data_IF_692153920188
#
_entry.id   IF_692153920188
#
_cell.length_a   1.000
_cell.length_b   1.000
_cell.length_c   1.000
_cell.angle_alpha   90.00
_cell.angle_beta   90.00
_cell.angle_gamma   90.00
#
_symmetry.space_group_name_H-M   'P 1'
#
loop_
_entity.id
_entity.type
_entity.pdbx_description
1 polymer ?
#
# COMPACT_ATOMS: atom_id res chain seq x y z
N UNK A 1 -39.08 23.92 17.90
CA UNK A 1 -39.38 22.18 16.85
C UNK A 1 -39.36 22.93 15.20
N UNK A 2 -38.09 22.55 14.88
CA UNK A 2 -37.53 22.77 13.41
C UNK A 2 -38.49 22.05 12.51
N UNK A 3 -39.77 22.59 12.15
CA UNK A 3 -40.82 22.25 11.28
C UNK A 3 -40.39 21.18 9.98
N UNK A 4 -39.35 22.02 9.28
CA UNK A 4 -39.29 21.19 8.19
C UNK A 4 -38.47 19.72 8.46
N UNK A 5 -37.60 19.74 9.15
CA UNK A 5 -37.72 18.30 9.64
C UNK A 5 -38.54 17.56 10.35
N UNK A 6 -39.34 18.05 10.92
CA UNK A 6 -40.30 17.22 11.94
C UNK A 6 -41.05 16.84 10.29
N UNK A 7 -41.41 17.27 9.10
CA UNK A 7 -42.00 16.94 8.38
C UNK A 7 -41.69 15.95 7.42
N UNK A 8 -40.56 16.45 7.11
CA UNK A 8 -39.47 15.00 6.83
C UNK A 8 -39.48 13.99 7.57
N UNK A 9 -39.30 13.96 8.30
CA UNK A 9 -38.75 12.63 9.21
C UNK A 9 -40.79 11.84 9.48
N UNK A 10 -41.49 12.65 9.06
CA UNK A 10 -42.86 12.08 9.21
C UNK A 10 -43.26 11.41 7.63
N UNK A 11 -42.66 12.49 6.74
CA UNK A 11 -42.37 11.92 5.13
C UNK A 11 -41.81 10.31 4.79
N UNK A 12 -40.39 10.25 5.69
CA UNK A 12 -39.89 9.11 5.72
C UNK A 12 -40.51 8.26 6.38
N UNK A 13 -40.95 8.18 7.53
CA UNK A 13 -41.16 7.14 8.32
C UNK A 13 -43.15 6.55 7.61
N UNK A 14 -43.64 7.73 6.66
CA UNK A 14 -44.82 7.37 6.23
C UNK A 14 -45.21 5.85 5.98
N UNK A 15 -45.78 4.86 6.08
CA UNK A 15 -46.28 3.43 5.82
C UNK A 15 -47.32 3.41 4.80
N UNK A 16 -47.98 4.60 4.12
CA UNK A 16 -48.85 4.71 2.99
C UNK A 16 -48.51 3.88 2.26
N UNK A 17 -49.63 3.48 1.40
CA UNK A 17 -49.93 2.30 0.36
C UNK A 17 -48.60 1.99 0.06
N UNK A 18 -48.54 0.57 -0.22
CA UNK A 18 -47.41 -0.23 -0.86
C UNK A 18 -47.71 -0.33 -2.40
N UNK A 19 -48.29 0.50 -3.48
CA UNK A 19 -48.34 0.61 -4.62
C UNK A 19 -47.69 2.18 -4.92
N UNK A 20 -47.45 2.85 -4.67
CA UNK A 20 -46.79 4.04 -5.01
C UNK A 20 -44.92 4.10 -4.86
N UNK A 21 -44.70 4.63 -6.32
CA UNK A 21 -43.57 4.80 -6.92
C UNK A 21 -42.34 5.40 -6.32
N UNK A 22 -43.02 5.79 -5.31
CA UNK A 22 -41.96 6.56 -4.12
C UNK A 22 -40.72 5.52 -2.93
N UNK A 23 -41.44 4.38 -3.13
CA UNK A 23 -40.36 3.41 -2.31
C UNK A 23 -39.79 2.87 -3.07
N UNK A 24 -40.07 2.23 -4.40
CA UNK A 24 -38.68 1.64 -5.33
C UNK A 24 -37.61 3.05 -5.56
N UNK A 25 -38.10 3.95 -5.73
CA UNK A 25 -37.22 5.39 -5.83
C UNK A 25 -36.47 5.27 -4.51
N UNK A 26 -37.07 6.02 -3.42
CA UNK A 26 -35.87 5.57 -2.39
C UNK A 26 -35.20 4.38 -2.09
N UNK A 27 -35.95 3.04 -2.41
CA UNK A 27 -34.97 2.00 -2.11
C UNK A 27 -33.37 2.40 -3.20
N UNK A 28 -33.70 2.38 -4.12
CA UNK A 28 -32.47 2.49 -5.51
C UNK A 28 -31.61 3.80 -4.97
N UNK A 29 -32.13 5.13 -4.64
CA UNK A 29 -31.41 5.87 -4.10
C UNK A 29 -30.44 5.93 -2.83
N UNK A 30 -31.19 5.18 -2.20
CA UNK A 30 -30.37 3.91 -0.99
C UNK A 30 -28.92 3.67 -1.40
N UNK A 31 -29.90 2.29 -2.29
CA UNK A 31 -28.67 1.79 -2.82
C UNK A 31 -27.73 2.14 -3.74
N UNK A 32 -27.51 2.79 -4.40
CA UNK A 32 -26.79 4.07 -4.79
C UNK A 32 -25.71 4.45 -4.22
N UNK A 33 -26.39 4.75 -2.88
CA UNK A 33 -25.39 5.75 -2.31
C UNK A 33 -24.67 4.48 -1.26
N UNK A 34 -25.18 3.35 -1.04
CA UNK A 34 -24.66 2.35 -0.27
C UNK A 34 -23.57 1.68 -0.88
N UNK A 35 -24.23 1.02 -2.27
CA UNK A 35 -22.47 0.37 -3.35
C UNK A 35 -22.02 1.58 -3.45
N UNK A 36 -22.23 2.73 -3.74
CA UNK A 36 -20.59 3.70 -4.36
C UNK A 36 -19.96 3.70 -3.00
N UNK A 37 -20.52 4.50 -2.01
CA UNK A 37 -19.32 4.27 -0.25
C UNK A 37 -18.84 2.94 -0.24
N UNK A 38 -19.63 1.78 -0.49
CA UNK A 38 -18.87 0.29 -0.45
C UNK A 38 -17.72 0.34 -1.47
N UNK A 39 -17.92 0.81 -2.69
CA UNK A 39 -16.82 0.71 -3.75
C UNK A 39 -15.55 1.19 -3.18
N UNK A 40 -16.08 2.61 -2.55
CA UNK A 40 -14.92 3.85 -2.51
C UNK A 40 -14.24 3.42 -1.13
N UNK A 41 -14.93 2.79 0.00
CA UNK A 41 -13.77 2.23 1.21
C UNK A 41 -13.27 1.06 0.41
N UNK A 42 -13.79 0.20 0.31
CA UNK A 42 -13.11 -1.57 -0.34
C UNK A 42 -11.91 -0.64 -1.30
N UNK A 43 -11.95 0.20 -2.02
CA UNK A 43 -10.75 0.55 -3.04
C UNK A 43 -9.54 1.40 -2.55
N UNK A 44 -10.39 2.29 -1.09
CA UNK A 44 -9.08 2.70 -0.78
C UNK A 44 -8.43 1.76 0.41
N UNK A 45 -8.92 1.00 1.34
CA UNK A 45 -8.27 0.32 1.84
C UNK A 45 -8.02 -1.09 1.31
N UNK A 46 -7.84 -1.79 0.30
CA UNK A 46 -7.24 -2.88 -0.62
C UNK A 46 -6.10 -2.07 -0.87
N UNK A 47 -5.82 -0.75 -1.54
CA UNK A 47 -4.86 -0.16 -2.03
C UNK A 47 -3.86 0.43 -0.93
N UNK A 48 -4.60 1.00 -0.03
CA UNK A 48 -3.45 1.35 1.02
C UNK A 48 -2.72 -0.29 2.08
N UNK A 49 -3.51 -1.31 1.97
CA UNK A 49 -3.07 -2.70 2.32
C UNK A 49 -2.04 -3.32 1.07
N UNK A 50 -1.76 -2.77 0.00
CA UNK A 50 -1.40 -2.91 -1.36
C UNK A 50 0.08 -2.24 -1.01
N UNK A 51 0.15 -1.07 -1.34
CA UNK A 51 0.74 0.01 -1.02
C UNK A 51 2.31 -0.34 0.31
N UNK A 52 1.80 -0.63 1.14
CA UNK A 52 2.08 -0.75 2.52
C UNK A 52 2.18 -2.52 2.28
N UNK A 53 2.24 -3.44 1.99
CA UNK A 53 2.41 -4.53 1.78
C UNK A 53 3.67 -4.68 1.50
N UNK A 54 3.58 -4.17 -0.36
CA UNK A 54 5.40 -4.02 -1.11
C UNK A 54 5.61 -3.32 -0.99
N UNK A 55 6.13 -2.31 -0.09
CA UNK A 55 6.48 -1.13 0.21
C UNK A 55 7.75 -1.66 1.18
N UNK A 56 6.78 -2.23 2.28
CA UNK A 56 7.25 -2.79 3.65
C UNK A 56 8.42 -4.16 3.30
N UNK A 57 7.69 -4.77 2.17
CA UNK A 57 8.63 -6.31 1.41
C UNK A 57 9.95 -5.70 0.82
N UNK A 58 9.98 -4.46 0.11
CA UNK A 58 10.86 -3.95 -1.07
C UNK A 58 11.86 -3.53 0.24
N UNK A 59 11.86 -2.91 1.12
CA UNK A 59 12.07 -1.99 2.53
C UNK A 59 13.30 -3.72 3.47
N UNK A 60 12.48 -4.41 2.94
CA UNK A 60 13.31 -5.59 4.10
C UNK A 60 13.92 -6.43 3.51
N UNK A 61 13.99 -6.35 2.24
CA UNK A 61 15.66 -6.56 1.70
C UNK A 61 16.78 -5.87 1.35
N UNK A 62 16.79 -4.58 1.36
CA UNK A 62 17.40 -3.25 0.91
C UNK A 62 17.42 -2.00 1.83
N UNK A 63 16.95 -1.86 3.28
CA UNK A 63 16.22 -0.95 3.96
C UNK A 63 15.74 0.05 3.44
N UNK A 64 15.60 1.27 3.43
CA UNK A 64 14.94 2.71 3.43
C UNK A 64 16.22 3.78 2.69
N UNK A 65 17.39 3.37 3.07
CA UNK A 65 19.04 3.99 2.24
C UNK A 65 19.67 3.22 2.39
N UNK A 66 19.95 3.34 0.70
CA UNK A 66 21.57 3.04 0.64
C UNK A 66 22.58 3.56 0.59
N UNK A 67 24.07 3.15 1.53
CA UNK A 67 24.79 4.18 1.27
C UNK A 67 26.21 3.39 0.90
N UNK A 68 26.56 3.39 -0.65
CA UNK A 68 27.22 2.89 -1.77
C UNK A 68 28.17 3.45 -1.90
N UNK A 69 29.38 3.34 -2.89
CA UNK A 69 30.35 3.74 -3.88
C UNK A 69 29.33 4.49 -5.00
N UNK A 70 29.65 5.69 -5.52
CA UNK A 70 29.23 6.37 -6.36
C UNK A 70 29.13 5.60 -7.85
N UNK A 71 30.23 4.43 -8.52
CA UNK A 71 30.48 4.01 -9.54
C UNK A 71 29.69 2.76 -9.22
N UNK A 72 29.28 2.19 -8.34
CA UNK A 72 28.61 0.72 -7.79
C UNK A 72 27.13 1.45 -7.96
N UNK A 73 26.17 2.41 -7.88
CA UNK A 73 24.87 2.91 -7.67
C UNK A 73 24.16 3.46 -9.04
N UNK A 74 25.62 3.27 -10.19
CA UNK A 74 25.47 3.71 -11.10
C UNK A 74 25.67 2.46 -12.50
N UNK A 75 26.64 1.54 -11.61
CA UNK A 75 26.63 0.92 -12.59
C UNK A 75 26.51 -0.87 -12.21
N UNK A 76 26.34 -2.04 -12.82
CA UNK A 76 26.37 -3.13 -12.18
C UNK A 76 27.60 -3.54 -11.08
N UNK A 77 28.53 -3.23 -11.39
CA UNK A 77 29.58 -3.34 -10.80
C UNK A 77 30.12 -3.07 -9.60
N UNK A 78 30.47 -3.81 -8.43
CA UNK A 78 30.38 -3.90 -7.04
C UNK A 78 31.72 -3.02 -6.82
N UNK A 79 31.94 -1.87 -6.24
CA UNK A 79 33.23 -1.19 -5.93
C UNK A 79 32.88 -1.34 -4.21
N UNK A 80 34.12 -0.93 -3.84
CA UNK A 80 33.68 -1.03 -2.09
C UNK A 80 33.92 0.17 -1.36
N UNK A 81 33.61 0.44 -0.23
CA UNK A 81 33.56 1.25 -0.24
C UNK A 81 33.87 1.18 2.33
N UNK A 82 34.67 2.24 2.99
CA UNK A 82 34.99 2.16 3.85
C UNK A 82 34.29 2.26 4.79
N UNK A 83 33.53 1.14 5.30
CA UNK A 83 32.03 1.18 6.59
C UNK A 83 32.77 0.67 8.20
N UNK A 84 33.58 1.43 8.24
CA UNK A 84 34.45 1.31 9.75
C UNK A 84 33.68 1.80 10.77
N UNK A 85 33.79 1.21 12.02
CA UNK A 85 32.73 2.05 13.25
C UNK A 85 32.61 3.34 13.23
N UNK A 86 33.55 4.04 12.94
CA UNK A 86 33.46 5.68 12.20
C UNK A 86 32.99 6.36 11.92
N UNK A 87 32.49 5.72 10.49
CA UNK A 87 31.74 5.91 9.13
C UNK A 87 30.11 5.37 10.16
N UNK A 88 30.07 4.29 10.70
CA UNK A 88 28.94 3.79 10.77
C UNK A 88 28.60 4.47 11.90
N UNK A 89 28.95 5.30 12.74
CA UNK A 89 28.84 6.41 13.99
C UNK A 89 28.02 7.61 13.32
N UNK A 90 28.85 8.52 12.22
CA UNK A 90 28.69 9.21 11.76
C UNK A 90 27.03 8.81 10.68
N UNK A 91 26.48 7.92 10.13
CA UNK A 91 25.85 7.86 9.61
C UNK A 91 24.30 7.31 11.16
N UNK A 92 24.66 6.78 11.91
CA UNK A 92 23.64 6.62 13.14
C UNK A 92 23.48 7.81 13.68
N UNK A 93 24.04 8.69 13.93
CA UNK A 93 23.62 10.08 13.86
C UNK A 93 23.19 11.35 12.85
N UNK A 94 22.90 11.12 11.90
CA UNK A 94 21.52 11.53 11.15
C UNK A 94 20.29 11.33 11.71
N UNK A 95 19.87 12.67 11.96
CA UNK A 95 18.57 12.63 11.65
C UNK A 95 17.70 12.17 11.03
N UNK A 96 16.51 11.50 11.62
CA UNK A 96 15.56 10.09 11.18
C UNK A 96 16.33 9.06 11.26
N UNK A 97 17.83 8.53 11.27
CA UNK A 97 17.77 6.78 10.94
C UNK A 97 17.50 6.06 12.78
N UNK A 98 17.09 5.31 11.98
CA UNK A 98 16.58 4.33 13.14
C UNK A 98 17.58 3.16 13.44
N UNK A 99 18.65 2.84 12.00
CA UNK A 99 19.52 1.79 12.29
C UNK A 99 20.18 2.02 11.32
N UNK A 100 21.35 1.07 11.45
CA UNK A 100 22.67 0.79 10.48
C UNK A 100 23.27 -0.64 10.19
N UNK A 101 23.08 -0.98 9.26
CA UNK A 101 23.60 -2.23 8.67
C UNK A 101 24.48 -2.67 7.62
N UNK A 102 26.12 -2.97 7.73
CA UNK A 102 26.63 -3.30 6.81
C UNK A 102 26.46 -4.41 6.05
N UNK A 103 26.59 -4.03 5.06
CA UNK A 103 26.59 -5.32 3.54
C UNK A 103 27.62 -5.17 2.70
N UNK A 104 27.71 -6.61 2.23
CA UNK A 104 28.37 -6.96 0.93
C UNK A 104 28.10 -7.72 0.00
N UNK A 105 27.89 -7.10 -1.12
CA UNK A 105 27.38 -8.46 -2.20
C UNK A 105 28.86 -9.13 -3.13
N UNK A 106 27.91 -10.14 -3.67
CA UNK A 106 29.06 -10.98 -4.56
C UNK A 106 28.04 -11.65 -5.89
N UNK A 107 28.37 -11.44 -6.71
CA UNK A 107 28.11 -12.63 -7.58
C UNK A 107 28.33 -14.15 -7.97
N UNK A 108 27.75 -15.06 -7.93
CA UNK A 108 28.02 -16.33 -8.03
C UNK A 108 27.22 -17.29 -8.57
N UNK A 109 27.60 -18.24 -9.00
CA UNK A 109 26.86 -19.51 -9.37
C UNK A 109 26.97 -20.82 -9.00
N UNK A 110 25.69 -21.06 -8.19
CA UNK A 110 24.88 -22.16 -7.26
C UNK A 110 25.18 -23.15 -8.22
N UNK A 111 26.08 -24.28 -8.11
CA UNK A 111 26.14 -25.64 -8.99
C UNK A 111 25.69 -26.98 -8.37
N UNK A 112 25.00 -27.68 -9.11
CA UNK A 112 24.47 -29.20 -8.47
C UNK A 112 25.10 -29.75 -9.82
N UNK A 113 25.47 -31.23 -9.76
CA UNK A 113 25.07 -32.23 -10.42
C UNK A 113 24.56 -31.59 -11.69
N UNK A 114 23.04 -31.94 -11.71
CA UNK A 114 22.11 -31.40 -12.40
C UNK A 114 22.15 -30.13 -12.98
N UNK A 115 22.06 -29.14 -12.38
CA UNK A 115 21.70 -27.66 -12.83
C UNK A 115 22.42 -26.71 -12.12
N UNK A 116 22.79 -25.50 -12.78
CA UNK A 116 23.37 -24.14 -11.99
C UNK A 116 22.49 -23.38 -12.24
N UNK A 117 22.57 -21.91 -11.13
CA UNK A 117 22.04 -20.89 -11.29
C UNK A 117 22.72 -19.39 -10.70
N UNK A 118 22.57 -18.41 -11.69
CA UNK A 118 23.65 -17.01 -10.90
C UNK A 118 22.87 -16.84 -9.61
N UNK A 119 23.15 -16.41 -8.81
CA UNK A 119 22.73 -15.80 -7.53
C UNK A 119 23.34 -14.73 -7.07
N UNK A 120 23.14 -13.91 -6.45
CA UNK A 120 23.47 -12.94 -5.88
C UNK A 120 23.81 -13.04 -3.78
N UNK A 121 24.84 -13.24 -3.09
CA UNK A 121 25.32 -13.33 -2.09
C UNK A 121 25.50 -12.45 -1.47
N UNK A 122 24.34 -12.16 -0.46
CA UNK A 122 24.34 -10.81 0.29
C UNK A 122 24.85 -11.58 1.75
N UNK A 123 26.29 -10.77 1.37
CA UNK A 123 26.94 -10.84 3.32
C UNK A 123 26.36 -9.70 4.38
N UNK A 124 25.74 -10.64 5.61
CA UNK A 124 25.49 -9.69 6.34
C UNK A 124 26.18 -9.88 7.67
N UNK A 125 26.03 -8.64 8.53
CA UNK A 125 26.59 -9.29 10.02
C UNK A 125 25.78 -9.35 10.88
N UNK A 126 26.05 -9.16 12.49
CA UNK A 126 25.73 -8.99 13.74
C UNK A 126 24.66 -8.00 14.07
N UNK A 127 24.69 -6.88 13.04
CA UNK A 127 23.70 -5.92 13.08
C UNK A 127 22.33 -5.85 11.87
N UNK A 128 22.58 -7.12 11.49
CA UNK A 128 21.81 -7.38 10.35
C UNK A 128 20.00 -7.24 11.36
N UNK A 129 19.23 -6.14 10.60
CA UNK A 129 17.83 -6.83 11.61
C UNK A 129 17.13 -8.01 10.62
N UNK A 130 17.45 -9.26 11.00
CA UNK A 130 16.63 -10.45 10.33
C UNK A 130 14.74 -10.62 10.71
N UNK A 131 14.29 -9.56 11.16
CA UNK A 131 12.99 -9.35 11.23
C UNK A 131 12.19 -10.02 10.32
N UNK A 132 12.65 -9.25 9.12
CA UNK A 132 11.67 -9.28 7.63
C UNK A 132 12.28 -10.88 7.39
N UNK A 133 13.05 -11.76 7.67
CA UNK A 133 13.51 -13.20 6.97
C UNK A 133 13.05 -13.74 7.85
N UNK A 134 13.10 -13.60 9.31
CA UNK A 134 12.57 -14.22 10.07
C UNK A 134 10.62 -14.56 9.90
N UNK A 135 9.99 -13.71 9.41
CA UNK A 135 8.64 -14.03 9.20
C UNK A 135 8.66 -14.44 7.91
N UNK A 136 9.48 -14.27 6.84
CA UNK A 136 9.50 -15.05 5.85
C UNK A 136 9.94 -16.23 5.76
N UNK A 137 10.39 -17.07 6.73
CA UNK A 137 11.31 -18.42 6.50
C UNK A 137 10.47 -19.84 6.52
N UNK A 138 10.48 -20.61 5.57
CA UNK A 138 9.55 -21.66 5.68
C UNK A 138 9.95 -23.02 6.08
N UNK A 139 11.90 -22.99 6.25
CA UNK A 139 12.36 -24.24 6.92
C UNK A 139 13.52 -23.78 7.24
N UNK A 140 13.93 -24.55 8.10
CA UNK A 140 15.29 -24.38 9.03
C UNK A 140 15.30 -23.32 9.89
N UNK A 141 16.54 -22.71 9.51
CA UNK A 141 16.80 -21.59 11.18
C UNK A 141 17.66 -20.66 10.03
N UNK A 142 17.80 -19.13 10.72
CA UNK A 142 18.68 -18.29 10.12
C UNK A 142 20.12 -18.51 10.99
N UNK A 143 20.96 -18.74 9.81
CA UNK A 143 23.05 -18.51 10.23
C UNK A 143 22.86 -17.28 10.91
N UNK A 144 24.16 -17.96 11.62
CA UNK A 144 24.17 -16.99 12.70
C UNK A 144 25.58 -15.77 11.70
N UNK A 145 25.13 -14.84 11.40
CA UNK A 145 25.87 -14.20 10.95
C UNK A 145 26.74 -13.15 11.51
N UNK A 146 27.95 -13.77 10.95
CA UNK A 146 29.76 -12.62 11.45
C UNK A 146 30.07 -11.97 10.84
N UNK A 147 30.68 -10.72 10.97
CA UNK A 147 31.98 -10.38 10.47
C UNK A 147 33.30 -10.43 10.17
N UNK A 148 33.60 -11.63 11.68
CA UNK A 148 34.50 -11.99 11.52
C UNK A 148 35.39 -13.49 11.70
N UNK A 149 34.00 -13.78 11.32
CA UNK A 149 34.54 -15.80 10.57
C UNK A 149 33.54 -16.06 10.00
N UNK A 150 33.79 -17.31 9.29
CA UNK A 150 32.87 -17.85 8.02
C UNK A 150 32.30 -19.26 8.45
N UNK A 151 30.99 -18.58 8.59
CA UNK A 151 30.42 -20.33 9.01
C UNK A 151 30.05 -21.02 7.99
N UNK A 152 30.77 -20.67 6.58
CA UNK A 152 29.84 -21.54 5.37
C UNK A 152 28.40 -21.60 5.24
N UNK A 153 28.07 -20.90 5.97
CA UNK A 153 26.07 -21.34 5.84
C UNK A 153 25.43 -20.12 5.02
N UNK A 154 24.31 -20.56 3.87
CA UNK A 154 23.64 -20.05 3.57
C UNK A 154 22.18 -20.14 3.86
N UNK A 155 21.64 -18.96 3.50
CA UNK A 155 19.99 -18.87 3.73
C UNK A 155 20.21 -18.44 1.90
N UNK A 156 18.47 -19.92 1.63
CA UNK A 156 18.28 -19.18 -0.14
C UNK A 156 16.62 -19.58 -0.10
N UNK A 157 16.60 -18.94 -0.95
CA UNK A 157 14.99 -18.85 -1.45
C UNK A 157 14.08 -20.40 -1.79
N UNK A 158 13.11 -19.96 -1.55
CA UNK A 158 12.02 -21.44 -1.95
C UNK A 158 12.40 -21.74 -3.66
N UNK A 159 12.21 -20.73 -4.03
CA UNK A 159 12.17 -20.75 -5.49
C UNK A 159 13.43 -20.63 -6.40
N UNK A 160 14.76 -20.41 -5.98
CA UNK A 160 16.12 -20.92 -5.77
C UNK A 160 16.27 -22.85 -5.53
N UNK A 161 15.26 -22.68 -4.13
CA UNK A 161 15.71 -24.52 -3.58
C UNK A 161 14.85 -24.94 -4.76
N UNK A 162 13.89 -25.08 -5.29
CA UNK A 162 12.79 -25.64 -6.21
C UNK A 162 13.58 -26.06 -7.49
N UNK A 163 14.51 -24.81 -7.83
CA UNK A 163 15.17 -25.12 -9.21
C UNK A 163 16.12 -25.84 -9.27
N UNK A 164 16.86 -25.79 -8.00
CA UNK A 164 18.03 -26.53 -7.84
C UNK A 164 17.79 -28.15 -7.33
N UNK A 165 16.37 -28.15 -6.86
CA UNK A 165 16.31 -29.09 -5.99
C UNK A 165 16.90 -29.39 -4.91
N UNK A 166 17.10 -28.31 -4.13
CA UNK A 166 17.87 -28.26 -2.80
C UNK A 166 17.24 -28.47 -1.61
N UNK A 167 17.35 -28.93 -0.42
CA UNK A 167 16.89 -29.07 1.22
C UNK A 167 17.69 -28.21 1.80
N UNK A 168 16.85 -27.86 3.09
CA UNK A 168 18.06 -28.25 4.47
C UNK A 168 18.73 -28.89 4.84
N UNK A 169 19.82 -28.05 5.10
CA UNK A 169 20.85 -29.32 5.71
C UNK A 169 22.25 -29.94 4.31
N UNK A 170 21.76 -29.49 3.25
CA UNK A 170 22.25 -29.77 1.96
C UNK A 170 23.77 -29.16 1.76
N UNK A 171 24.42 -29.94 0.77
CA UNK A 171 26.08 -29.22 0.83
C UNK A 171 25.60 -28.73 -0.64
N UNK A 172 26.30 -27.15 -0.72
CA UNK A 172 26.10 -26.79 -2.29
C UNK A 172 27.76 -26.16 -2.81
N UNK A 173 28.05 -26.33 -4.04
CA UNK A 173 28.70 -25.21 -4.44
C UNK A 173 28.41 -24.07 -5.02
N UNK A 174 29.03 -22.70 -4.70
CA UNK A 174 29.03 -21.95 -5.20
C UNK A 174 30.73 -21.84 -6.13
N UNK A 175 30.32 -21.09 -7.22
CA UNK A 175 31.52 -20.70 -8.55
C UNK A 175 31.71 -19.17 -8.17
N UNK A 176 32.27 -18.34 -7.91
CA UNK A 176 33.22 -17.22 -7.86
C UNK A 176 34.14 -16.83 -9.13
N UNK A 177 33.70 -15.77 -10.09
CA UNK A 177 34.90 -15.14 -10.75
C UNK A 177 35.36 -13.99 -10.45
N UNK A 178 36.28 -13.92 -10.56
CA UNK A 178 37.28 -12.23 -10.33
C UNK A 178 38.39 -12.63 -11.19
N UNK A 179 39.40 -11.31 -11.10
CA UNK A 179 40.48 -11.17 -11.76
C UNK A 179 41.44 -12.28 -11.82
N UNK A 180 41.30 -13.02 -10.68
CA UNK A 180 42.42 -13.93 -10.41
C UNK A 180 42.37 -15.39 -10.70
N UNK A 181 41.12 -15.38 -11.44
CA UNK A 181 40.43 -16.66 -11.57
C UNK A 181 39.37 -17.31 -10.77
N UNK A 182 38.69 -18.42 -11.03
CA UNK A 182 37.59 -18.75 -10.54
C UNK A 182 38.09 -19.61 -8.25
N UNK A 183 37.22 -18.88 -7.90
CA UNK A 183 37.08 -19.43 -7.05
C UNK A 183 35.89 -20.38 -6.38
N UNK A 184 36.16 -21.55 -6.17
CA UNK A 184 35.10 -22.55 -5.35
C UNK A 184 34.93 -22.74 -3.52
N UNK A 185 33.85 -22.44 -3.54
CA UNK A 185 33.60 -22.66 -1.95
C UNK A 185 32.46 -23.82 -1.48
N UNK A 186 31.79 -24.40 -1.04
CA UNK A 186 31.14 -25.34 -0.22
C UNK A 186 30.33 -24.91 0.50
N UNK A 187 28.95 -24.50 0.87
CA UNK A 187 28.01 -24.15 1.60
C UNK A 187 27.19 -24.71 2.03
N UNK A 188 26.65 -24.51 3.10
CA UNK A 188 25.81 -25.55 4.01
C UNK A 188 24.12 -24.66 3.70
N UNK A 189 23.47 -25.40 3.58
CA UNK A 189 21.80 -24.45 3.74
C UNK A 189 21.15 -24.53 5.01
N UNK A 190 21.19 -23.46 5.69
CA UNK A 190 20.96 -23.49 7.04
C UNK A 190 19.32 -23.39 7.15
N UNK A 191 18.77 -22.76 5.98
CA UNK A 191 17.03 -22.42 6.17
C UNK A 191 16.48 -21.83 4.69
N UNK A 192 15.43 -22.30 4.27
CA UNK A 192 14.85 -21.51 3.00
C UNK A 192 13.80 -20.56 3.22
N UNK A 193 13.53 -19.44 2.63
CA UNK A 193 12.80 -18.22 3.00
C UNK A 193 12.07 -18.23 1.61
N UNK A 194 10.28 -17.57 1.79
CA UNK A 194 10.08 -17.17 0.97
C UNK A 194 9.32 -15.63 1.02
N UNK A 195 9.59 -14.88 0.34
CA UNK A 195 9.13 -13.45 0.12
C UNK A 195 7.90 -13.11 -0.45
N UNK A 196 7.52 -13.91 -1.94
CA UNK A 196 6.52 -13.59 -2.90
C UNK A 196 7.22 -12.40 -4.10
N UNK A 197 8.84 -11.65 -3.75
CA UNK A 197 9.29 -11.08 -4.31
C UNK A 197 9.99 -11.40 -5.38
N UNK A 198 9.09 -11.73 -6.57
CA UNK A 198 10.61 -12.78 -7.57
C UNK A 198 11.78 -12.42 -7.85
N UNK A 199 11.61 -10.56 -8.15
CA UNK A 199 13.31 -10.15 -8.43
C UNK A 199 13.87 -10.68 -7.46
N UNK A 200 14.03 -10.70 -6.28
CA UNK A 200 14.67 -10.95 -4.98
C UNK A 200 14.59 -12.51 -4.87
N UNK A 201 13.97 -13.18 -4.74
CA UNK A 201 13.65 -14.83 -4.61
C UNK A 201 14.28 -15.72 -5.21
N UNK A 202 14.81 -14.82 -6.81
CA UNK A 202 15.14 -15.85 -8.15
C UNK A 202 16.59 -15.52 -7.85
N UNK A 203 17.55 -14.96 -7.32
CA UNK A 203 18.94 -14.20 -7.16
C UNK A 203 19.01 -14.30 -5.39
N UNK A 204 18.68 -14.07 -4.53
CA UNK A 204 19.06 -13.53 -3.43
C UNK A 204 19.77 -14.71 -2.11
N UNK A 205 20.67 -15.05 -1.89
CA UNK A 205 21.49 -15.89 -1.10
C UNK A 205 22.03 -15.15 -0.04
N UNK A 206 21.59 -15.16 0.99
CA UNK A 206 22.17 -14.66 2.39
C UNK A 206 23.36 -15.45 3.21
N UNK A 207 24.52 -15.07 3.41
CA UNK A 207 25.80 -15.49 4.22
C UNK A 207 26.28 -14.62 5.16
N UNK A 208 27.25 -14.68 5.69
CA UNK A 208 27.92 -13.71 6.82
C UNK A 208 28.78 -12.93 5.74
N UNK A 209 29.14 -12.09 6.60
CA UNK A 209 29.39 -10.37 5.94
C UNK A 209 31.45 -11.03 5.77
N UNK A 210 31.69 -11.71 6.54
CA UNK A 210 33.06 -11.71 6.22
C UNK A 210 33.57 -12.80 4.89
N UNK A 211 32.42 -13.68 5.04
CA UNK A 211 32.45 -14.54 3.40
C UNK A 211 32.39 -13.65 2.55
N UNK A 212 31.39 -13.02 2.44
CA UNK A 212 31.57 -12.14 1.54
C UNK A 212 32.50 -10.96 0.69
N UNK A 213 32.91 -10.72 1.91
CA UNK A 213 34.60 -9.44 1.70
C UNK A 213 35.44 -10.04 1.45
N UNK A 214 35.82 -11.39 2.13
CA UNK A 214 36.62 -12.42 1.29
C UNK A 214 36.37 -12.94 0.11
N UNK A 215 35.80 -13.30 -0.13
CA UNK A 215 35.28 -13.68 -2.01
C UNK A 215 35.46 -12.12 -2.58
N UNK A 216 35.17 -11.18 -2.17
CA UNK A 216 35.63 -9.95 -3.22
C UNK A 216 36.63 -9.95 -2.82
N UNK A 217 37.64 -9.93 -2.10
CA UNK A 217 39.25 -10.11 -1.83
C UNK A 217 39.76 -8.37 -1.56
N UNK A 218 38.16 -7.99 -0.87
CA UNK A 218 38.39 -6.90 0.12
C UNK A 218 38.93 -6.88 1.53
N UNK A 219 39.37 -5.79 1.98
CA UNK A 219 40.18 -5.62 2.98
C UNK A 219 38.73 -5.42 4.58
N UNK A 220 38.87 -5.85 5.68
CA UNK A 220 38.49 -5.82 6.70
C UNK A 220 37.04 -4.91 6.84
N UNK A 221 38.15 -3.75 6.42
CA UNK A 221 36.99 -2.25 6.51
C UNK A 221 36.15 -1.67 5.70
N UNK A 222 36.58 -2.54 4.54
CA UNK A 222 35.47 -2.19 3.03
C UNK A 222 34.46 -3.39 3.18
N UNK A 223 33.59 -2.99 2.89
CA UNK A 223 31.94 -3.22 2.00
C UNK A 223 31.49 -2.98 1.07
N UNK A 224 30.37 -3.25 0.44
CA UNK A 224 29.57 -2.80 -0.51
C UNK A 224 28.71 -1.52 0.00
N UNK A 225 28.56 -1.44 1.37
CA UNK A 225 27.85 0.04 1.60
C UNK A 225 27.33 -0.46 3.10
N UNK A 226 26.03 0.10 3.06
CA UNK A 226 25.72 0.58 4.56
C UNK A 226 24.11 0.63 4.17
N UNK A 227 23.32 -0.11 5.18
CA UNK A 227 21.81 0.37 4.61
C UNK A 227 21.05 0.83 6.13
N UNK A 228 20.78 1.51 5.72
CA UNK A 228 20.05 2.80 6.67
C UNK A 228 18.30 2.57 6.60
N UNK A 229 18.01 1.94 8.11
CA UNK A 229 16.73 2.46 8.16
C UNK A 229 16.22 3.97 8.71
N UNK A 230 14.91 4.32 8.33
CA UNK A 230 14.50 5.73 9.13
C UNK A 230 13.10 5.42 10.06
N UNK A 231 12.92 6.43 10.78
CA UNK A 231 11.88 6.28 11.75
C UNK A 231 10.28 6.18 11.02
N UNK A 232 10.72 7.46 10.08
CA UNK A 232 9.54 7.69 8.81
C UNK A 232 9.69 7.79 7.89
N UNK A 233 9.36 7.10 7.22
CA UNK A 233 9.18 6.98 5.66
C UNK A 233 8.21 7.82 4.81
N UNK A 234 7.69 8.71 5.59
CA UNK A 234 7.33 10.28 5.01
C UNK A 234 8.34 10.93 4.99
N UNK A 235 9.10 11.09 5.59
CA UNK A 235 10.62 11.78 6.16
C UNK A 235 11.61 11.24 5.59
N UNK A 236 11.77 10.48 4.25
CA UNK A 236 12.83 9.50 3.52
C UNK A 236 13.37 10.73 3.21
N UNK A 237 13.39 11.76 2.33
CA UNK A 237 13.70 12.62 1.43
C UNK A 237 14.55 13.31 1.91
N UNK A 238 13.56 13.88 3.37
CA UNK A 238 14.56 14.79 4.34
C UNK A 238 15.91 14.20 4.84
N UNK A 239 15.56 12.53 5.27
CA UNK A 239 17.01 12.17 5.90
C UNK A 239 17.90 12.09 5.19
N UNK A 240 17.33 11.68 3.33
CA UNK A 240 18.65 11.51 2.50
C UNK A 240 19.31 12.79 2.22
N UNK A 241 18.50 13.97 2.22
CA UNK A 241 19.44 15.42 2.35
C UNK A 241 20.19 15.31 3.00
N UNK A 242 20.01 14.87 4.46
CA UNK A 242 21.20 14.76 5.86
C UNK A 242 22.44 14.10 5.22
N UNK A 243 21.90 13.16 4.50
CA UNK A 243 23.38 12.52 4.25
C UNK A 243 24.19 12.84 3.13
N UNK A 244 23.44 13.24 2.01
CA UNK A 244 23.72 13.69 0.60
C UNK A 244 24.87 14.98 1.11
N UNK A 245 24.29 15.86 2.27
CA UNK A 245 24.64 17.15 2.67
C UNK A 245 26.30 16.89 3.34
N UNK A 246 25.74 15.37 4.18
CA UNK A 246 27.48 15.32 5.54
C UNK A 246 27.90 14.00 4.89
N UNK A 247 27.61 13.28 3.66
CA UNK A 247 28.24 11.66 3.45
C UNK A 247 28.70 11.86 1.95
N UNK A 248 27.52 11.92 1.34
CA UNK A 248 28.13 12.19 -0.04
C UNK A 248 29.11 13.13 -0.37
N UNK A 249 30.03 12.58 -1.72
CA UNK A 249 31.26 13.16 -2.17
C UNK A 249 32.02 13.51 -1.33
N UNK A 250 32.18 12.67 0.06
CA UNK A 250 33.22 12.26 0.34
C UNK A 250 34.01 11.31 -0.12
N UNK A 251 35.25 11.62 0.21
CA UNK A 251 36.05 10.12 -0.44
C UNK A 251 37.15 9.35 1.06
N UNK A 252 37.05 7.93 0.89
CA UNK A 252 37.09 7.25 1.63
C UNK A 252 39.89 7.47 1.48
N UNK A 253 40.10 7.05 2.81
CA UNK A 253 41.11 6.66 2.05
C UNK A 253 42.06 6.06 1.65
N UNK A 254 41.00 4.75 0.36
CA UNK A 254 41.32 4.32 -0.82
C UNK A 254 41.11 5.05 -2.04
N UNK A 255 40.28 6.65 -2.12
CA UNK A 255 39.80 6.84 -3.18
C UNK A 255 38.46 6.90 -3.47
N UNK A 256 37.62 6.10 -2.79
CA UNK A 256 36.57 5.51 -2.97
C UNK A 256 35.46 7.11 -2.77
N UNK A 257 34.30 6.92 -3.41
CA UNK A 257 33.73 8.07 -3.48
C UNK A 257 32.15 7.88 -2.54
N UNK A 258 31.64 8.08 -1.12
CA UNK A 258 30.48 7.31 -1.01
C UNK A 258 29.00 8.58 -1.79
N UNK A 259 28.18 8.25 -2.06
CA UNK A 259 26.99 8.38 -2.74
C UNK A 259 25.82 7.06 -1.69
N UNK A 260 24.29 8.46 -1.90
CA UNK A 260 23.07 7.61 -1.49
C UNK A 260 22.42 7.59 -2.65
N UNK A 261 21.28 6.60 -2.15
CA UNK A 261 19.84 6.29 -2.92
C UNK A 261 19.30 5.88 -2.49
N UNK A 262 18.13 6.09 -2.28
CA UNK A 262 16.39 5.91 -1.73
C UNK A 262 16.37 4.38 -2.26
N UNK A 263 15.38 3.68 -1.52
CA UNK A 263 14.77 2.40 -2.55
C UNK A 263 13.64 2.93 -3.11
N UNK A 264 13.45 4.25 -3.23
CA UNK A 264 12.44 4.53 -4.21
C UNK A 264 13.16 4.79 -5.84
N UNK A 265 14.65 5.17 -6.05
CA UNK A 265 15.86 5.30 -6.47
C UNK A 265 16.10 3.92 -6.95
N UNK A 266 16.34 2.97 -5.83
CA UNK A 266 16.69 1.25 -6.40
C UNK A 266 15.50 0.53 -6.95
N UNK A 267 14.52 0.80 -7.17
CA UNK A 267 13.43 -0.29 -7.28
C UNK A 267 12.31 0.91 -8.01
N UNK A 268 12.82 1.73 -9.01
CA UNK A 268 11.70 2.90 -9.60
C UNK A 268 10.17 2.01 -10.41
N UNK A 269 10.90 1.13 -11.11
CA UNK A 269 9.55 0.62 -11.28
C UNK A 269 8.38 0.08 -10.64
N UNK A 270 8.48 -0.83 -9.27
CA UNK A 270 7.81 -0.99 -8.24
C UNK A 270 6.93 0.53 -7.49
N UNK A 271 7.64 1.29 -7.47
CA UNK A 271 7.11 2.78 -7.37
C UNK A 271 6.27 3.19 -7.85
N UNK A 272 7.03 3.36 -9.01
CA UNK A 272 6.26 4.08 -10.09
C UNK A 272 4.88 2.87 -10.23
N UNK A 273 4.62 2.02 -10.26
CA UNK A 273 3.17 1.02 -10.43
C UNK A 273 2.10 1.64 -9.27
N UNK A 274 3.24 1.57 -8.02
CA UNK A 274 2.44 1.99 -6.59
C UNK A 274 1.75 3.12 -6.83
N UNK A 275 2.46 4.40 -7.09
CA UNK A 275 2.12 5.96 -7.40
C UNK A 275 0.69 5.79 -8.29
N UNK A 276 0.92 4.75 -9.67
CA UNK A 276 -0.25 4.56 -10.66
C UNK A 276 -1.56 3.86 -10.03
N UNK A 277 -1.49 3.78 -8.94
CA UNK A 277 -2.61 2.71 -7.98
C UNK A 277 -3.30 3.77 -7.10
N UNK A 278 -2.55 4.76 -6.88
CA UNK A 278 -3.45 6.41 -6.24
C UNK A 278 -4.29 6.95 -7.21
N UNK A 279 -3.43 6.98 -8.26
CA UNK A 279 -4.30 7.48 -9.82
C UNK A 279 -5.34 7.46 -9.99
N UNK A 280 -5.48 5.50 -10.03
CA UNK A 280 -6.71 4.81 -10.00
C UNK A 280 -7.70 4.92 -9.04
N UNK A 281 -7.31 5.22 -7.70
CA UNK A 281 -8.29 5.09 -6.75
C UNK A 281 -8.93 6.14 -6.82
N UNK A 282 -8.21 7.95 -6.91
CA UNK A 282 -8.71 8.86 -7.82
C UNK A 282 -10.19 9.13 -8.37
N UNK A 283 -9.79 8.19 -9.55
CA UNK A 283 -10.58 7.94 -10.57
C UNK A 283 -11.88 7.20 -10.43
N UNK A 284 -11.37 6.08 -9.34
CA UNK A 284 -12.22 5.35 -8.65
C UNK A 284 -13.47 6.27 -7.68
N UNK A 285 -12.91 7.08 -6.93
CA UNK A 285 -13.61 7.62 -6.34
C UNK A 285 -14.57 9.18 -6.70
N UNK A 286 -13.73 9.54 -7.82
CA UNK A 286 -14.55 10.42 -8.80
C UNK A 286 -15.69 10.21 -9.50
N UNK A 287 -15.42 9.03 -10.44
CA UNK A 287 -16.29 8.10 -10.80
C UNK A 287 -17.83 7.66 -9.25
N UNK A 288 -17.64 6.82 -8.12
CA UNK A 288 -18.54 6.78 -7.66
C UNK A 288 -18.89 7.83 -7.16
N UNK A 289 -18.71 9.04 -6.73
CA UNK A 289 -19.32 10.22 -6.35
C UNK A 289 -20.05 10.92 -7.01
N UNK A 290 -19.98 10.67 -8.83
CA UNK A 290 -20.82 11.37 -9.13
C UNK A 290 -21.91 10.46 -9.52
N UNK A 291 -21.47 9.07 -9.79
CA UNK A 291 -22.99 7.96 -9.98
C UNK A 291 -23.43 8.26 -8.17
N UNK A 292 -23.43 8.36 -7.52
CA UNK A 292 -23.93 8.25 -6.18
C UNK A 292 -24.92 9.88 -6.43
N UNK A 293 -24.30 10.65 -6.98
CA UNK A 293 -24.42 12.17 -6.75
C UNK A 293 -25.66 12.12 -7.95
N UNK A 294 -26.04 11.27 -9.36
CA UNK A 294 -26.98 11.15 -10.47
C UNK A 294 -28.09 10.16 -9.79
N UNK A 295 -27.65 9.41 -9.10
CA UNK A 295 -28.80 8.64 -8.66
C UNK A 295 -29.42 9.32 -7.30
N UNK A 296 -29.14 10.48 -6.89
CA UNK A 296 -30.07 10.98 -5.79
C UNK A 296 -30.64 12.19 -6.37
N UNK A 297 -29.78 12.45 -7.51
CA UNK A 297 -30.76 13.62 -8.36
C UNK A 297 -31.99 12.86 -8.40
N UNK A 298 -31.75 11.93 -9.44
CA UNK A 298 -32.76 11.19 -9.84
C UNK A 298 -33.76 10.82 -9.00
N UNK A 299 -33.35 10.13 -7.60
CA UNK A 299 -34.41 9.88 -6.37
C UNK A 299 -35.18 10.82 -6.08
N UNK A 300 -34.22 12.08 -5.51
CA UNK A 300 -35.70 13.33 -5.27
C UNK A 300 -36.19 14.27 -6.59
N UNK A 301 -35.72 13.70 -7.49
CA UNK A 301 -37.03 14.29 -8.87
C UNK A 301 -38.07 13.70 -8.66
N UNK A 302 -37.64 12.07 -8.82
CA UNK A 302 -39.09 11.17 -8.91
C UNK A 302 -40.06 11.52 -7.45
N UNK A 303 -39.35 11.43 -6.60
CA UNK A 303 -40.34 12.29 -4.82
C UNK A 303 -40.92 12.90 -5.15
N UNK A 304 -39.94 14.62 -5.57
CA UNK A 304 -40.88 15.66 -6.04
C UNK A 304 -42.17 16.12 -6.94
N UNK A 305 -42.29 15.11 -7.47
CA UNK A 305 -42.73 14.75 -8.35
C UNK A 305 -43.96 13.70 -8.21
N UNK A 306 -43.76 13.11 -7.30
CA UNK A 306 -44.72 12.18 -6.83
C UNK A 306 -45.66 12.87 -5.20
N UNK A 307 -45.04 13.62 -5.01
CA UNK A 307 -45.55 14.59 -3.79
C UNK A 307 -46.23 16.28 -4.24
N UNK A 308 -45.73 16.13 -5.38
CA UNK A 308 -46.53 17.87 -6.23
C UNK A 308 -47.74 17.89 -5.56
N UNK A 309 -48.90 17.11 -5.29
CA UNK A 309 -50.54 17.55 -4.62
C UNK A 309 -49.34 18.09 -2.95
N UNK A 310 -49.39 17.35 -2.28
CA UNK A 310 -48.59 17.61 -0.68
C UNK A 310 -47.90 18.99 -1.34
N UNK A 311 -47.34 18.90 -2.40
CA UNK A 311 -46.37 21.07 -2.06
C UNK A 311 -47.26 21.60 -2.68
N UNK A 312 -48.10 21.70 -3.16
CA UNK A 312 -49.72 22.29 -3.63
C UNK A 312 -50.21 23.21 -2.39
N UNK A 313 -50.76 21.92 -1.88
CA UNK A 313 -51.48 22.40 -0.28
C UNK A 313 -50.60 23.05 0.60
N UNK A 314 -49.28 23.01 0.60
CA UNK A 314 -48.49 23.33 1.07
C UNK A 314 -48.35 25.02 0.93
N UNK A 315 -48.33 25.53 -0.01
CA UNK A 315 -47.75 26.93 -0.74
C UNK A 315 -49.02 27.00 -0.60
N UNK A 316 -50.26 26.40 -0.71
CA UNK A 316 -51.66 27.15 -0.85
C UNK A 316 -51.96 27.74 0.84
N UNK A 317 -51.41 26.90 1.39
CA UNK A 317 -51.33 27.34 3.37
C UNK A 317 -50.35 28.11 3.88
N UNK A 318 -49.71 28.56 2.58
CA UNK A 318 -48.63 29.74 2.83
C UNK A 318 -47.20 29.87 3.26
N UNK A 319 -46.91 28.34 3.06
CA UNK A 319 -45.42 28.37 3.25
C UNK A 319 -44.89 28.52 2.17
N UNK A 320 -43.29 28.99 2.82
CA UNK A 320 -42.60 29.40 1.84
C UNK A 320 -41.63 28.38 1.08
N UNK A 321 -41.06 29.00 -0.46
CA UNK A 321 -40.47 28.12 -1.02
C UNK A 321 -39.33 27.32 -0.27
N UNK A 322 -38.78 28.36 0.55
CA UNK A 322 -37.61 28.00 1.47
C UNK A 322 -37.54 26.98 2.22
N UNK A 323 -38.80 26.68 3.11
CA UNK A 323 -39.54 25.89 4.34
C UNK A 323 -39.33 24.63 3.64
N UNK A 324 -40.62 24.44 2.38
CA UNK A 324 -40.17 23.22 1.78
C UNK A 324 -39.04 22.69 0.98
N UNK A 325 -38.27 23.74 0.53
CA UNK A 325 -36.78 22.96 -0.03
C UNK A 325 -36.08 22.48 0.88
N UNK A 326 -36.31 23.01 2.01
CA UNK A 326 -35.28 22.49 3.69
C UNK A 326 -35.86 21.38 4.03
N UNK A 327 -37.45 21.08 3.70
CA UNK A 327 -38.00 19.49 3.81
C UNK A 327 -37.51 18.49 2.94
N UNK A 328 -37.14 18.74 2.28
CA UNK A 328 -37.00 17.70 0.89
C UNK A 328 -35.17 17.58 1.20
N UNK A 329 -34.67 18.62 1.51
CA UNK A 329 -32.91 17.73 1.83
C UNK A 329 -33.33 17.68 3.31
N UNK A 330 -34.13 17.79 4.33
CA UNK A 330 -34.18 16.78 5.11
C UNK A 330 -34.33 15.52 5.53
N UNK A 331 -34.99 15.28 4.23
CA UNK A 331 -35.65 14.13 3.60
C UNK A 331 -34.54 13.17 3.30
N UNK A 332 -34.00 13.89 2.47
CA UNK A 332 -32.42 13.44 1.09
C UNK A 332 -31.51 12.91 2.21
N UNK A 333 -31.50 13.74 3.49
CA UNK A 333 -29.77 13.39 4.48
C UNK A 333 -30.58 11.91 5.01
N UNK A 334 -31.92 11.65 5.17
CA UNK A 334 -32.24 10.52 5.59
C UNK A 334 -32.28 9.01 4.79
N UNK A 335 -32.25 9.25 4.03
CA UNK A 335 -31.82 8.42 2.45
C UNK A 335 -30.46 8.50 2.38
N UNK A 336 -29.90 9.60 2.37
CA UNK A 336 -28.18 9.47 2.16
C UNK A 336 -27.93 8.82 3.36
N UNK A 337 -27.85 8.78 5.18
CA UNK A 337 -27.77 8.76 6.11
C UNK A 337 -28.13 6.87 6.28
N UNK A 338 -29.18 6.26 5.72
CA UNK A 338 -29.39 5.16 5.60
C UNK A 338 -28.60 4.45 4.58
N UNK A 339 -28.71 5.11 3.54
CA UNK A 339 -27.19 4.65 2.54
C UNK A 339 -26.08 4.02 3.08
N UNK A 340 -25.31 5.19 3.57
CA UNK A 340 -24.22 5.24 3.92
C UNK A 340 -23.75 4.36 5.12
N UNK A 341 -25.13 4.08 6.41
CA UNK A 341 -24.58 2.74 7.11
C UNK A 341 -24.61 1.70 6.66
N UNK A 342 -25.75 1.88 5.65
CA UNK A 342 -25.63 0.08 4.45
C UNK A 342 -24.57 0.08 3.82
N UNK A 343 -23.98 0.76 3.30
CA UNK A 343 -22.71 1.14 2.53
C UNK A 343 -21.13 0.75 3.43
N UNK A 344 -21.23 1.57 4.60
CA UNK A 344 -20.07 0.91 5.41
C UNK A 344 -20.30 -0.07 6.53
N UNK A 345 -21.21 -0.90 6.22
CA UNK A 345 -22.11 -2.32 6.77
C UNK A 345 -21.18 -3.33 5.91
N UNK A 346 -21.56 -3.08 5.01
CA UNK A 346 -21.22 -3.84 3.44
C UNK A 346 -19.40 -3.96 3.61
N UNK A 347 -19.21 -2.87 3.52
CA UNK A 347 -17.83 -2.54 3.47
C UNK A 347 -16.78 -3.31 3.98
N UNK A 348 -17.45 -2.95 5.61
CA UNK A 348 -16.11 -3.60 6.61
C UNK A 348 -16.94 -5.24 6.62
N UNK A 349 -18.00 -5.14 6.71
CA UNK A 349 -18.22 -6.60 6.31
C UNK A 349 -17.22 -7.45 5.28
N UNK A 350 -17.23 -6.92 4.39
CA UNK A 350 -16.57 -7.77 3.14
C UNK A 350 -14.58 -7.58 3.61
N UNK A 351 -14.51 -6.49 3.60
CA UNK A 351 -12.87 -6.00 4.24
C UNK A 351 -12.59 -7.26 5.76
N UNK A 352 -13.34 -7.24 6.87
CA UNK A 352 -13.34 -7.62 7.38
C UNK A 352 -13.22 -9.67 7.26
N UNK A 353 -13.70 -9.92 6.51
CA UNK A 353 -14.28 -11.34 6.26
C UNK A 353 -12.62 -11.49 4.98
N UNK A 354 -12.52 -10.79 4.07
CA UNK A 354 -10.91 -10.69 3.43
C UNK A 354 -9.89 -10.93 4.22
N UNK A 355 -9.85 -9.75 4.95
CA UNK A 355 -8.89 -9.74 5.87
C UNK A 355 -8.32 -10.98 7.13
N UNK A 356 -9.23 -11.80 7.34
CA UNK A 356 -9.68 -12.75 8.29
C UNK A 356 -9.47 -14.35 7.27
N UNK A 357 -10.06 -14.46 6.07
CA UNK A 357 -10.25 -15.76 6.05
C UNK A 357 -9.24 -15.69 4.26
N UNK A 358 -8.95 -14.47 3.80
CA UNK A 358 -7.81 -14.64 2.27
C UNK A 358 -8.53 -15.13 1.49
N UNK A 359 -9.89 -15.11 1.12
CA UNK A 359 -10.81 -16.17 0.29
C UNK A 359 -10.48 -15.52 -1.08
N UNK A 360 -9.89 -13.52 -1.51
CA UNK A 360 -9.45 -13.44 -2.38
C UNK A 360 -8.32 -13.57 -2.79
N UNK A 361 -7.94 -14.77 -3.29
CA UNK A 361 -6.43 -15.49 -3.77
C UNK A 361 -6.11 -14.87 -4.88
N UNK A 362 -4.69 -14.16 -4.70
CA UNK A 362 -3.73 -13.53 -5.95
C UNK A 362 -2.60 -14.49 -6.19
N UNK A 363 -2.25 -14.68 -7.80
CA UNK A 363 -0.66 -15.05 -8.04
C UNK A 363 0.10 -14.24 -7.60
N UNK A 364 1.16 -15.10 -6.09
CA UNK A 364 2.27 -14.54 -5.78
C UNK A 364 3.31 -13.74 -6.75
N UNK A 365 3.40 -14.14 -7.70
CA UNK A 365 4.45 -13.87 -8.72
C UNK A 365 4.07 -13.09 -9.58
N UNK A 366 2.62 -12.68 -9.91
CA UNK A 366 2.42 -11.08 -10.60
C UNK A 366 2.06 -9.66 -9.93
N UNK A 367 1.74 -10.37 -8.28
CA UNK A 367 1.05 -9.22 -7.60
C UNK A 367 1.83 -9.18 -6.26
N UNK A 368 3.06 -10.22 -6.41
CA UNK A 368 3.80 -9.85 -4.74
C UNK A 368 3.49 -10.51 -3.98
N UNK A 369 1.79 -10.66 -3.70
CA UNK A 369 1.16 -11.02 -2.77
C UNK A 369 0.25 -12.27 -2.94
N UNK A 370 -0.09 -13.35 -1.99
CA UNK A 370 -0.46 -14.15 -2.15
C UNK A 370 -2.32 -14.17 -1.85
N UNK A 371 -2.42 -13.04 -1.36
CA UNK A 371 -3.67 -12.34 -0.94
C UNK A 371 -4.01 -10.81 -1.02
N UNK A 372 -5.65 -10.38 -1.53
CA UNK A 372 -5.31 -9.54 -1.35
C UNK A 372 -4.92 -8.68 -0.35
N UNK A 373 -4.56 -8.09 0.17
CA UNK A 373 -4.06 -7.33 1.79
C UNK A 373 -5.37 -6.13 1.76
N UNK A 374 -5.63 -5.81 2.88
CA UNK A 374 -6.34 -5.43 3.63
C UNK A 374 -6.00 -4.50 4.90
N UNK A 375 -5.94 -3.09 4.92
CA UNK A 375 -5.42 -2.30 5.60
C UNK A 375 -6.68 -1.06 5.95
N UNK A 376 -6.84 -1.31 7.48
CA UNK A 376 -8.23 -0.45 7.96
C UNK A 376 -7.59 0.94 8.38
N UNK A 377 -7.73 1.75 7.26
CA UNK A 377 -7.28 3.34 7.82
C UNK A 377 -8.75 3.95 8.15
N UNK A 378 -8.82 4.15 9.62
CA UNK A 378 -10.10 4.95 10.50
C UNK A 378 -10.22 6.45 9.96
N UNK A 379 -9.10 7.07 9.69
CA UNK A 379 -9.23 8.36 9.13
C UNK A 379 -9.78 8.61 7.52
N UNK A 380 -9.17 7.61 7.01
CA UNK A 380 -10.00 7.49 5.58
C UNK A 380 -11.21 7.40 5.15
N UNK A 381 -11.64 5.93 5.98
CA UNK A 381 -13.02 5.85 6.14
C UNK A 381 -13.55 6.65 6.47
N UNK A 382 -13.27 7.36 7.60
CA UNK A 382 -14.36 8.47 8.17
C UNK A 382 -14.50 9.95 7.49
N UNK A 383 -13.13 10.16 6.59
CA UNK A 383 -13.16 11.22 5.75
C UNK A 383 -14.32 10.82 4.42
N UNK A 384 -14.20 9.63 4.00
CA UNK A 384 -14.74 9.41 3.10
C UNK A 384 -16.21 9.46 3.23
N UNK A 385 -16.55 9.03 4.27
CA UNK A 385 -18.13 9.32 5.04
C UNK A 385 -18.65 10.72 4.57
N UNK A 386 -17.45 11.89 5.34
CA UNK A 386 -18.26 13.03 5.16
C UNK A 386 -17.88 14.01 3.84
N UNK A 387 -17.09 13.18 2.91
CA UNK A 387 -17.07 13.98 1.72
C UNK A 387 -17.93 13.12 0.97
N UNK A 388 -18.77 12.26 0.85
CA UNK A 388 -20.02 11.44 0.61
C UNK A 388 -21.11 12.54 1.04
N UNK A 389 -20.99 12.58 2.38
CA UNK A 389 -22.45 13.48 2.82
C UNK A 389 -22.24 14.66 2.44
N UNK A 390 -21.31 15.51 2.38
CA UNK A 390 -21.14 16.85 1.86
C UNK A 390 -21.28 16.93 0.30
N UNK A 391 -21.21 15.93 -0.26
CA UNK A 391 -20.93 16.01 -1.87
C UNK A 391 -22.52 15.79 -2.68
N UNK A 392 -23.27 14.45 -1.71
CA UNK A 392 -24.66 14.26 -1.79
C UNK A 392 -25.87 15.25 -1.49
N UNK A 393 -25.29 16.18 -0.29
CA UNK A 393 -26.10 17.03 -0.40
C UNK A 393 -26.20 18.53 -0.84
N UNK A 394 -24.66 19.10 -1.75
CA UNK A 394 -24.27 20.32 -2.48
C UNK A 394 -25.13 19.24 -3.61
N UNK A 395 -24.87 18.31 -4.80
CA UNK A 395 -26.03 17.83 -5.19
C UNK A 395 -27.24 18.25 -5.38
N UNK A 396 -27.79 18.02 -4.19
CA UNK A 396 -29.01 17.95 -4.16
C UNK A 396 -29.76 19.62 -3.99
N UNK A 397 -29.11 20.45 -4.06
CA UNK A 397 -29.63 21.56 -4.12
C UNK A 397 -29.90 22.35 -5.31
N UNK A 398 -29.61 21.87 -6.51
CA UNK A 398 -30.32 21.78 -7.71
C UNK A 398 -30.88 21.58 -8.25
N UNK A 399 -31.45 20.36 -8.30
CA UNK A 399 -32.96 19.49 -8.11
C UNK A 399 -33.89 20.50 -7.38
N UNK A 400 -33.91 20.53 -6.07
CA UNK A 400 -34.45 21.13 -4.75
C UNK A 400 -34.95 22.61 -5.54
N UNK A 401 -34.37 23.40 -6.51
CA UNK A 401 -35.02 24.43 -7.06
C UNK A 401 -35.98 24.38 -7.45
N UNK A 402 -36.29 23.07 -8.63
CA UNK A 402 -37.96 22.47 -9.42
C UNK A 402 -38.96 22.78 -8.25
N UNK A 403 -39.03 22.66 -7.12
CA UNK A 403 -39.94 22.75 -6.41
C UNK A 403 -40.89 24.28 -6.36
N UNK A 404 -39.66 25.39 -6.62
CA UNK A 404 -40.37 26.81 -6.69
C UNK A 404 -40.83 26.75 -8.01
N UNK A 405 -40.94 26.24 -9.07
CA UNK A 405 -41.41 26.13 -10.27
C UNK A 405 -43.15 25.32 -10.08
N UNK A 406 -43.47 24.63 -9.21
CA UNK A 406 -44.69 24.28 -9.16
C UNK A 406 -45.70 24.98 -8.73
N UNK A 407 -46.80 25.27 -9.57
CA UNK A 407 -47.62 26.27 -9.17
C UNK A 407 -48.75 25.67 -8.56
N UNK A 408 -49.65 26.31 -7.50
CA UNK A 408 -50.70 25.37 -6.67
C UNK A 408 -51.24 25.19 -7.25
N UNK A 409 -52.14 25.92 -8.18
CA UNK A 409 -53.22 25.70 -9.29
C UNK A 409 -53.35 24.72 -9.95
N UNK A 410 -52.28 24.33 -10.80
CA UNK A 410 -51.91 23.27 -11.62
C UNK A 410 -52.17 21.79 -11.11
N UNK A 411 -51.17 21.52 -9.48
CA UNK A 411 -51.02 20.32 -9.13
C UNK A 411 -52.10 19.87 -8.10
N UNK A 412 -53.35 20.73 -7.68
CA UNK A 412 -54.50 20.59 -7.27
C UNK A 412 -55.79 19.88 -8.21
N UNK A 413 -55.27 20.29 -9.60
CA UNK A 413 -56.60 19.80 -10.31
C UNK A 413 -56.15 18.39 -11.39
N UNK A 414 -55.04 17.48 -10.62
CA UNK A 414 -54.62 15.99 -11.08
C UNK A 414 -55.13 15.30 -10.01
N UNK A 415 -56.28 15.13 -10.03
CA UNK A 415 -56.91 13.65 -9.34
C UNK A 415 -57.77 13.08 -10.33
#
# INVERSE_FOLDING_TARGET
>A
MNFPLFIAKRLYSDQGDKRKVSRPAIHIATAGVAIGLAIMIMSVCVVLGFKHTIRDKVIGFGSHIQVADFMTLQQQNQYPVVMNDSMVNVLKKIPGVKHVQKFAMKEGILKTDSDFLGVMFKGVGPDFDSTFIHQNMIEGSIPKFDDKASHNQILISQLIAGKLKLKTGERIFAYFFDDNGVRMRRFTIKGIYQTNLKKYDEVMVYTDLYTAVKLNGWEEDQTSGAELTVNDFNKLNETEDYIINKVNRTVDHYGETYSSSTIKDLNPNIFQWLSLMDLNVWIILGLMLIVAGVTMISGLLIIILERTSMIGVMKALGARNKTIRHTFLWFAVFIIGKGMLLGNAIALGILTLQYFTGIIKLDAQTYYVSTVPVEFNWLAIIALNIATLLISIFMLVAPSYLISHIHPAKSMRYE
#
